data_IF_821960584205
#
_entry.id   IF_821960584205
#
_cell.length_a   1.000
_cell.length_b   1.000
_cell.length_c   1.000
_cell.angle_alpha   90.00
_cell.angle_beta   90.00
_cell.angle_gamma   90.00
#
_symmetry.space_group_name_H-M   'P 1'
#
loop_
_entity.id
_entity.type
_entity.pdbx_description
1 polymer ?
#
# COMPACT_ATOMS: atom_id res chain seq x y z
N UNK A 1 -9.01 8.54 0.28
CA UNK A 1 -8.35 7.82 -0.13
C UNK A 1 -8.07 6.38 0.70
N UNK A 2 -7.67 6.37 2.13
CA UNK A 2 -7.65 5.39 3.24
C UNK A 2 -9.14 5.28 3.60
N UNK A 3 -9.85 5.74 3.69
CA UNK A 3 -11.01 5.20 3.88
C UNK A 3 -12.17 3.94 2.78
N UNK A 4 -11.42 4.48 1.48
CA UNK A 4 -12.04 3.20 0.52
C UNK A 4 -10.85 2.29 0.69
N UNK A 5 -9.83 2.34 0.52
CA UNK A 5 -8.89 0.89 0.74
C UNK A 5 -8.95 0.55 2.16
N UNK A 6 -9.57 0.82 3.47
CA UNK A 6 -10.53 0.59 4.91
C UNK A 6 -11.39 -0.75 4.63
N UNK A 7 -12.31 0.10 3.51
CA UNK A 7 -13.60 -0.61 2.99
C UNK A 7 -13.15 -1.78 2.04
N UNK A 8 -12.39 -1.94 1.16
CA UNK A 8 -12.05 -2.79 0.85
C UNK A 8 -11.22 -4.02 1.84
N UNK A 9 -10.64 -3.72 2.34
CA UNK A 9 -10.13 -4.74 3.41
C UNK A 9 -10.92 -5.22 4.37
N UNK A 10 -11.68 -4.49 5.60
CA UNK A 10 -12.40 -4.05 6.67
C UNK A 10 -13.96 -5.54 6.50
N UNK A 11 -14.16 -4.70 4.98
CA UNK A 11 -15.94 -4.77 4.87
C UNK A 11 -16.06 -5.59 3.71
N UNK A 12 -15.64 -5.51 2.39
CA UNK A 12 -15.66 -6.09 1.15
C UNK A 12 -14.43 -7.40 1.65
N UNK A 13 -13.54 -7.32 2.48
CA UNK A 13 -12.33 -8.72 2.32
C UNK A 13 -11.70 -9.11 1.18
N UNK A 14 -11.44 -8.19 0.51
CA UNK A 14 -10.80 -8.12 -0.50
C UNK A 14 -9.61 -7.30 -0.92
N UNK A 15 -9.00 -7.19 -1.67
CA UNK A 15 -7.79 -6.29 -2.06
C UNK A 15 -7.96 -5.63 -3.61
N UNK A 16 -7.15 -4.31 -3.46
CA UNK A 16 -6.93 -3.93 -4.94
C UNK A 16 -5.87 -4.60 -5.77
N UNK A 17 -4.64 -4.77 -5.32
CA UNK A 17 -3.43 -4.69 -6.13
C UNK A 17 -2.68 -3.71 -6.52
N UNK A 18 -3.40 -2.32 -7.38
CA UNK A 18 -2.87 -1.25 -7.79
C UNK A 18 -3.46 0.26 -7.43
N UNK A 19 -3.06 0.21 -6.03
CA UNK A 19 -3.67 0.91 -5.12
C UNK A 19 -2.61 2.28 -5.51
N UNK A 20 -3.00 3.14 -6.09
CA UNK A 20 -2.09 4.49 -6.91
C UNK A 20 -2.94 5.59 -7.12
N UNK A 21 -2.46 6.92 -7.12
CA UNK A 21 -3.06 7.70 -7.42
C UNK A 21 -4.03 7.93 -8.80
N UNK A 22 -3.54 7.36 -10.03
CA UNK A 22 -4.39 7.17 -10.94
C UNK A 22 -5.20 6.33 -10.94
N UNK A 23 -5.58 5.44 -9.87
CA UNK A 23 -6.50 4.72 -9.86
C UNK A 23 -7.99 5.16 -8.97
N UNK A 24 -8.00 6.68 -8.21
CA UNK A 24 -8.34 7.63 -8.03
C UNK A 24 -9.42 8.70 -8.33
N UNK A 25 -10.58 8.77 -9.15
CA UNK A 25 -11.19 9.39 -9.27
C UNK A 25 -12.29 10.24 -8.76
N UNK A 26 -12.33 11.46 -9.42
CA UNK A 26 -13.15 12.56 -8.52
C UNK A 26 -14.55 12.41 -9.04
N UNK A 27 -15.74 12.33 -8.41
CA UNK A 27 -17.15 12.24 -8.87
C UNK A 27 -17.70 14.18 -8.88
N UNK A 28 -18.45 14.69 -8.73
CA UNK A 28 -19.52 15.88 -9.31
C UNK A 28 -19.38 16.47 -7.76
N UNK A 29 -19.28 15.57 -6.77
CA UNK A 29 -19.21 16.11 -5.54
C UNK A 29 -18.08 16.12 -5.10
N UNK A 30 -16.99 16.06 -5.78
CA UNK A 30 -15.25 15.87 -5.11
C UNK A 30 -15.07 14.70 -4.09
N UNK A 31 -16.18 13.96 -4.08
CA UNK A 31 -15.53 12.69 -3.32
C UNK A 31 -14.77 11.66 -4.55
N UNK A 32 -13.45 11.12 -3.76
CA UNK A 32 -12.76 10.22 -4.22
C UNK A 32 -13.07 8.69 -4.23
N UNK A 33 -13.35 8.61 -5.66
CA UNK A 33 -13.85 7.03 -5.79
C UNK A 33 -12.47 6.19 -6.46
N UNK A 34 -12.60 5.00 -5.87
CA UNK A 34 -11.19 3.54 -6.06
C UNK A 34 -11.86 3.10 -7.40
N UNK A 35 -11.42 2.78 -8.12
CA UNK A 35 -11.79 2.05 -9.37
C UNK A 35 -10.21 1.51 -10.23
N UNK A 36 -10.61 0.49 -11.03
CA UNK A 36 -9.69 -0.49 -11.50
C UNK A 36 -9.26 -1.54 -10.88
N UNK A 37 -10.13 -2.58 -10.90
CA UNK A 37 -10.45 -3.74 -9.97
C UNK A 37 -10.17 -4.92 -10.57
N UNK A 38 -9.99 -4.57 -12.03
CA UNK A 38 -8.83 -6.10 -12.79
C UNK A 38 -8.12 -6.61 -13.17
N UNK A 39 -7.10 -5.38 -12.44
CA UNK A 39 -5.45 -5.65 -12.33
C UNK A 39 -4.84 -6.41 -11.83
N UNK A 40 -4.00 -7.54 -12.29
CA UNK A 40 -3.43 -8.67 -12.16
C UNK A 40 -1.56 -8.02 -11.80
N UNK A 41 -1.13 -7.06 -11.70
CA UNK A 41 -0.34 -6.15 -11.03
C UNK A 41 -0.01 -4.92 -10.70
N UNK A 42 0.93 -5.02 -9.64
CA UNK A 42 1.52 -4.04 -9.00
C UNK A 42 2.52 -3.03 -9.72
N UNK A 43 2.27 -1.95 -9.85
CA UNK A 43 3.59 -0.83 -10.23
C UNK A 43 4.93 -0.81 -9.27
N UNK A 44 5.79 -1.04 -9.93
CA UNK A 44 7.22 -1.35 -9.09
C UNK A 44 7.34 0.24 -8.08
N UNK A 45 6.73 1.27 -8.68
CA UNK A 45 7.22 2.45 -8.05
C UNK A 45 6.56 2.51 -6.94
N UNK A 46 5.25 1.92 -6.51
CA UNK A 46 4.46 1.84 -5.42
C UNK A 46 4.18 0.51 -4.50
N UNK A 47 4.70 -0.56 -5.36
CA UNK A 47 4.13 -2.02 -3.99
C UNK A 47 4.96 -2.25 -3.32
N UNK A 48 4.80 -2.69 -2.25
CA UNK A 48 5.30 -3.13 -1.15
C UNK A 48 6.61 -3.84 -1.35
N UNK A 49 7.69 -3.80 -0.98
CA UNK A 49 9.13 -4.68 -1.20
C UNK A 49 8.85 -5.97 -0.98
N UNK A 50 8.18 -6.72 0.02
CA UNK A 50 7.70 -8.00 0.58
C UNK A 50 6.95 -8.80 -0.25
N UNK A 51 6.50 -8.12 -1.37
CA UNK A 51 5.09 -8.67 -2.74
C UNK A 51 6.09 -9.33 -3.48
N UNK A 52 7.20 -9.46 -4.08
CA UNK A 52 8.43 -9.78 -4.90
C UNK A 52 8.02 -11.22 -5.21
N UNK A 53 6.97 -12.13 -4.32
CA UNK A 53 7.12 -13.48 -4.62
C UNK A 53 8.18 -14.35 -3.55
N UNK A 54 9.41 -13.75 -3.07
CA UNK A 54 10.10 -14.62 -2.87
C UNK A 54 10.14 -15.09 -1.41
N UNK A 55 8.93 -14.16 -0.47
CA UNK A 55 8.50 -14.59 1.07
C UNK A 55 7.53 -15.46 1.19
N UNK A 56 7.08 -16.19 2.01
CA UNK A 56 5.95 -16.58 2.83
C UNK A 56 5.99 -15.97 4.00
N UNK A 57 4.44 -15.86 4.39
CA UNK A 57 4.26 -14.87 5.72
C UNK A 57 3.29 -15.76 6.21
N UNK A 58 3.24 -15.99 7.77
CA UNK A 58 2.59 -16.74 8.67
C UNK A 58 1.95 -15.60 9.91
N UNK A 59 0.81 -15.31 10.44
CA UNK A 59 0.64 -14.36 11.54
C UNK A 59 0.57 -15.20 12.72
N UNK A 60 1.56 -14.75 13.65
CA UNK A 60 2.19 -15.16 14.88
C UNK A 60 1.48 -14.84 16.29
N UNK A 61 1.09 -14.94 17.59
CA UNK A 61 0.67 -14.53 18.55
C UNK A 61 2.13 -13.45 19.14
N UNK A 62 1.66 -12.58 19.64
CA UNK A 62 2.55 -11.67 19.89
C UNK A 62 1.90 -11.54 21.40
N UNK A 63 2.94 -10.65 22.34
CA UNK A 63 2.91 -10.52 23.95
C UNK A 63 1.77 -9.66 23.93
N UNK A 64 1.27 -8.77 23.63
CA UNK A 64 0.53 -7.62 23.64
C UNK A 64 -1.16 -8.42 23.18
N UNK A 65 -1.55 -9.76 23.56
CA UNK A 65 -3.09 -10.11 22.35
C UNK A 65 -2.47 -9.37 21.15
N UNK A 66 -1.79 -8.71 20.85
CA UNK A 66 -2.15 -7.99 18.90
C UNK A 66 -0.89 -9.55 18.21
N UNK A 67 -1.12 -9.92 17.12
CA UNK A 67 -0.30 -10.53 15.77
C UNK A 67 0.72 -9.96 15.34
N UNK A 68 1.79 -10.52 15.15
CA UNK A 68 2.78 -10.05 14.33
C UNK A 68 3.38 -10.97 13.11
N UNK A 69 3.52 -10.54 11.81
CA UNK A 69 3.76 -10.90 10.84
C UNK A 69 5.42 -11.36 10.64
N UNK A 70 5.40 -13.22 10.80
CA UNK A 70 6.55 -13.48 10.45
C UNK A 70 7.12 -14.06 9.02
N UNK A 71 7.87 -13.26 7.99
CA UNK A 71 8.20 -13.36 6.73
C UNK A 71 9.41 -14.58 7.07
N UNK A 72 9.43 -15.31 6.27
CA UNK A 72 10.24 -16.40 5.78
C UNK A 72 10.72 -16.86 4.60
N UNK A 73 11.93 -16.57 4.24
CA UNK A 73 12.40 -16.65 2.57
C UNK A 73 12.09 -17.98 2.33
N UNK A 74 11.45 -17.92 1.07
CA UNK A 74 11.02 -19.66 0.22
C UNK A 74 12.37 -20.31 -0.22
N UNK A 75 12.56 -21.49 -0.03
CA UNK A 75 13.09 -22.22 -0.46
C UNK A 75 12.67 -23.76 -0.66
N UNK A 76 11.62 -23.62 -1.08
CA UNK A 76 11.12 -24.81 -1.98
C UNK A 76 11.09 -25.35 -3.61
N UNK A 77 10.65 -25.45 -4.18
CA UNK A 77 10.21 -25.69 -5.40
C UNK A 77 10.46 -24.41 -6.37
N UNK A 78 10.48 -23.70 -7.69
CA UNK A 78 10.12 -23.12 -8.30
C UNK A 78 8.66 -22.80 -8.45
N UNK A 79 7.78 -22.07 -7.78
CA UNK A 79 6.57 -21.55 -7.68
C UNK A 79 5.93 -20.88 -8.74
N UNK A 80 4.86 -20.85 -9.03
CA UNK A 80 3.54 -19.99 -9.79
C UNK A 80 2.04 -20.18 -9.68
N UNK A 81 1.71 -19.30 -9.29
CA UNK A 81 0.26 -19.45 -9.41
C UNK A 81 -0.44 -18.41 -10.84
N UNK A 82 0.40 -17.72 -11.05
CA UNK A 82 0.01 -17.29 -12.49
C UNK A 82 0.07 -17.61 -14.32
N UNK A 83 -1.11 -17.35 -14.86
CA UNK A 83 -0.64 -18.08 -16.15
C UNK A 83 0.76 -18.12 -16.45
N UNK A 84 1.24 -18.83 -17.24
CA UNK A 84 2.36 -18.76 -18.91
C UNK A 84 2.28 -17.68 -19.45
N UNK A 85 1.22 -17.44 -20.00
CA UNK A 85 1.20 -16.24 -20.66
C UNK A 85 1.14 -14.92 -19.83
N UNK A 86 1.26 -14.71 -18.34
CA UNK A 86 1.30 -13.56 -17.69
C UNK A 86 2.04 -12.60 -18.36
N UNK A 87 2.16 -11.40 -18.75
CA UNK A 87 3.04 -10.64 -19.00
C UNK A 87 4.31 -9.91 -17.97
N UNK A 88 5.15 -9.72 -18.33
CA UNK A 88 6.26 -9.39 -17.12
C UNK A 88 6.95 -10.60 -16.46
N UNK A 89 7.94 -10.09 -15.71
CA UNK A 89 9.23 -10.73 -15.18
C UNK A 89 9.06 -10.70 -13.32
N UNK A 90 8.30 -9.56 -13.12
CA UNK A 90 8.29 -9.40 -11.58
C UNK A 90 7.92 -10.42 -10.90
N UNK A 91 7.85 -10.77 -9.23
CA UNK A 91 7.43 -11.32 -8.82
C UNK A 91 6.25 -12.19 -8.97
N UNK A 92 5.20 -10.98 -8.34
CA UNK A 92 3.66 -11.06 -9.01
C UNK A 92 3.34 -11.60 -10.32
N UNK A 93 4.20 -11.71 -11.24
CA UNK A 93 3.97 -11.90 -12.70
C UNK A 93 4.00 -13.44 -12.41
N UNK A 94 5.30 -13.98 -11.98
CA UNK A 94 4.93 -15.40 -11.61
C UNK A 94 4.20 -15.96 -9.92
N UNK A 95 4.48 -15.24 -9.35
CA UNK A 95 3.80 -16.09 -7.60
C UNK A 95 3.29 -14.55 -7.64
N UNK A 96 2.14 -14.62 -7.71
CA UNK A 96 0.98 -13.46 -6.74
C UNK A 96 0.81 -13.65 -5.83
N UNK A 97 1.69 -13.04 -4.96
CA UNK A 97 1.22 -13.68 -3.05
C UNK A 97 -0.48 -13.03 -2.71
N UNK A 98 -0.73 -11.85 -3.17
CA UNK A 98 -1.90 -11.32 -3.04
C UNK A 98 -3.47 -12.81 -3.00
N UNK A 99 -3.13 -13.73 -4.06
CA UNK A 99 -3.58 -14.48 -3.73
C UNK A 99 -3.75 -15.72 -3.41
N UNK A 100 -3.10 -15.79 -2.19
CA UNK A 100 -2.93 -16.43 -1.01
C UNK A 100 -2.66 -15.94 0.00
N UNK A 101 -2.69 -14.85 0.31
CA UNK A 101 -2.51 -14.29 1.37
C UNK A 101 -3.66 -13.53 1.82
N UNK A 102 -4.37 -13.07 0.62
CA UNK A 102 -5.90 -13.15 1.00
C UNK A 102 -7.14 -13.83 1.32
N UNK A 103 -6.08 -15.36 1.24
CA UNK A 103 -6.98 -16.92 2.12
C UNK A 103 -6.18 -17.12 3.52
N UNK A 104 -4.85 -16.90 3.34
CA UNK A 104 -3.95 -17.31 4.67
C UNK A 104 -3.53 -16.06 5.37
N UNK A 105 -3.68 -15.15 5.31
CA UNK A 105 -2.59 -13.96 5.95
C UNK A 105 -3.44 -12.59 5.65
N UNK A 106 -4.85 -12.41 5.75
CA UNK A 106 -5.57 -10.91 5.73
C UNK A 106 -4.63 -9.86 5.99
N UNK A 107 -3.62 -9.89 6.93
CA UNK A 107 -2.92 -8.63 7.56
C UNK A 107 -1.71 -8.47 7.19
N UNK A 108 -0.73 -9.09 6.08
CA UNK A 108 0.06 -9.33 5.50
C UNK A 108 -0.27 -8.06 4.32
N UNK A 109 -1.65 -8.28 3.64
CA UNK A 109 -2.16 -8.26 2.64
C UNK A 109 -2.53 -6.95 3.12
N UNK A 110 -3.46 -6.21 3.87
CA UNK A 110 -3.58 -5.34 4.46
C UNK A 110 -2.55 -4.37 4.08
N UNK A 111 -1.17 -4.90 4.94
CA UNK A 111 0.07 -4.45 5.29
C UNK A 111 0.61 -3.44 4.03
N UNK A 112 0.72 -4.15 3.35
CA UNK A 112 1.29 -4.28 1.58
C UNK A 112 0.22 -2.86 0.76
N UNK A 113 -0.88 -2.79 0.65
CA UNK A 113 -1.99 -2.18 0.83
C UNK A 113 -1.69 -0.68 1.49
N UNK A 114 -1.44 -0.72 2.23
CA UNK A 114 -0.75 0.68 3.12
C UNK A 114 0.24 1.01 2.68
N UNK A 115 1.10 0.15 2.52
CA UNK A 115 2.43 1.14 1.85
C UNK A 115 2.18 2.21 0.52
N UNK A 116 1.19 0.98 -0.46
CA UNK A 116 0.70 1.84 -1.58
C UNK A 116 0.28 2.66 -1.33
N UNK A 117 -0.51 3.05 -0.31
CA UNK A 117 -1.40 3.89 -0.16
C UNK A 117 -0.45 5.24 0.55
N UNK A 118 0.52 4.90 1.07
CA UNK A 118 1.90 5.59 1.79
C UNK A 118 2.08 5.72 0.46
N UNK A 119 2.93 5.65 -0.49
CA UNK A 119 3.47 5.64 -1.72
C UNK A 119 2.42 6.99 -2.62
N UNK A 120 1.73 6.56 -2.86
CA UNK A 120 0.58 7.32 -3.73
C UNK A 120 0.08 8.44 -2.68
N UNK A 121 0.39 8.19 -1.23
CA UNK A 121 -0.29 9.90 -0.72
C UNK A 121 0.71 11.21 -0.54
N UNK A 122 2.44 10.16 -0.78
CA UNK A 122 3.37 10.73 -0.55
C UNK A 122 3.49 11.70 -2.33
N UNK A 123 3.05 10.78 -2.96
CA UNK A 123 3.19 11.67 -4.22
C UNK A 123 2.46 12.33 -4.57
N UNK A 124 1.23 12.58 -3.80
CA UNK A 124 0.00 13.87 -4.01
C UNK A 124 0.46 14.93 -3.31
N UNK A 125 0.71 14.56 -1.76
CA UNK A 125 1.42 15.61 -1.36
C UNK A 125 2.78 16.58 -1.38
N UNK A 126 3.89 15.70 -1.83
CA UNK A 126 5.49 15.63 -2.08
C UNK A 126 5.59 16.17 -3.59
N UNK A 127 4.54 16.08 -4.42
CA UNK A 127 4.90 16.20 -6.58
C UNK A 127 5.90 16.22 -6.42
N UNK A 128 7.11 14.85 -6.62
CA UNK A 128 8.47 14.33 -7.13
C UNK A 128 8.18 14.79 -8.53
N UNK A 129 9.49 15.26 -8.98
CA UNK A 129 9.40 14.76 -10.67
C UNK A 129 9.24 13.41 -10.65
N UNK A 130 8.42 13.41 -11.41
CA UNK A 130 8.21 12.03 -12.34
C UNK A 130 9.25 11.55 -13.22
N UNK A 131 9.72 12.52 -13.70
CA UNK A 131 10.81 12.17 -14.71
C UNK A 131 11.86 11.02 -14.50
N UNK A 132 11.91 9.58 -15.47
CA UNK A 132 12.60 8.98 -14.80
C UNK A 132 11.88 7.63 -13.93
N UNK A 133 10.78 8.00 -13.80
CA UNK A 133 9.74 6.72 -13.05
C UNK A 133 9.53 5.90 -14.01
N UNK A 134 9.19 5.44 -15.09
CA UNK A 134 9.80 4.79 -16.38
C UNK A 134 11.12 3.76 -16.41
N UNK A 135 12.12 4.39 -15.70
CA UNK A 135 13.25 3.59 -15.89
C UNK A 135 13.78 2.81 -14.60
N UNK A 136 12.70 2.73 -13.49
CA UNK A 136 12.92 2.47 -12.24
C UNK A 136 12.20 0.89 -12.36
N UNK A 137 12.91 0.09 -11.97
CA UNK A 137 13.25 -1.75 -12.02
C UNK A 137 12.96 -2.29 -10.40
N UNK A 138 13.10 -1.76 -9.68
CA UNK A 138 12.59 -2.21 -7.98
C UNK A 138 12.09 -0.78 -7.10
N UNK A 139 11.21 -1.39 -6.32
CA UNK A 139 10.50 -0.79 -5.40
C UNK A 139 11.73 0.01 -4.43
N UNK A 140 12.73 -0.23 -4.43
CA UNK A 140 13.79 0.56 -3.26
C UNK A 140 14.52 1.69 -4.73
N UNK A 141 14.04 2.07 -5.40
CA UNK A 141 15.10 2.85 -6.00
C UNK A 141 14.25 4.05 -6.13
N UNK A 142 13.40 4.28 -5.91
CA UNK A 142 12.14 5.39 -5.03
C UNK A 142 12.93 5.83 -3.88
N UNK A 143 13.12 7.44 -3.54
CA UNK A 143 13.47 7.96 -2.84
C UNK A 143 12.01 8.55 -2.15
N UNK A 144 11.79 8.48 -1.30
CA UNK A 144 9.83 8.91 -0.60
C UNK A 144 11.00 10.04 0.64
N UNK A 145 11.44 11.16 -0.47
CA UNK A 145 12.25 12.61 0.12
C UNK A 145 10.64 13.43 0.66
N UNK A 146 11.10 14.32 1.56
CA UNK A 146 10.20 15.49 1.41
C UNK A 146 10.96 16.82 1.80
N UNK A 147 12.18 17.15 0.69
CA UNK A 147 12.63 18.27 0.31
C UNK A 147 11.24 19.74 -0.38
N UNK A 148 11.30 20.94 0.36
CA UNK A 148 10.81 21.78 -0.64
C UNK A 148 9.28 21.45 0.32
N UNK A 149 8.73 20.79 0.85
CA UNK A 149 7.61 20.55 1.35
C UNK A 149 7.08 21.30 2.44
N UNK A 150 7.67 22.07 3.10
CA UNK A 150 7.22 23.04 3.95
C UNK A 150 5.96 23.64 4.37
N UNK A 151 5.29 23.57 3.53
CA UNK A 151 3.92 23.77 2.79
C UNK A 151 3.11 22.63 3.63
N UNK A 152 3.40 21.82 4.03
CA UNK A 152 2.77 20.14 4.29
C UNK A 152 2.68 19.90 5.27
N UNK A 153 1.74 19.66 6.33
CA UNK A 153 1.75 19.85 8.12
C UNK A 153 3.14 18.51 8.66
N UNK A 154 3.88 18.58 9.56
CA UNK A 154 5.02 17.65 9.58
C UNK A 154 4.40 16.01 10.17
N UNK A 155 2.82 16.14 11.00
CA UNK A 155 2.04 15.29 11.40
C UNK A 155 1.68 14.69 10.02
N UNK A 156 1.14 15.03 8.84
CA UNK A 156 0.78 14.55 7.73
C UNK A 156 2.16 13.48 7.25
N UNK A 157 2.88 13.97 7.05
CA UNK A 157 4.19 13.82 6.57
C UNK A 157 4.71 12.06 7.61
N UNK A 158 4.90 12.52 8.83
CA UNK A 158 4.89 11.27 9.27
C UNK A 158 4.10 10.33 9.33
N UNK A 159 2.60 10.39 9.30
CA UNK A 159 2.03 9.30 9.36
C UNK A 159 2.13 8.59 7.74
N UNK A 160 2.31 9.26 6.70
CA UNK A 160 2.64 8.87 5.54
C UNK A 160 4.29 7.58 5.22
N UNK A 161 4.97 8.49 6.41
CA UNK A 161 6.17 8.02 6.65
C UNK A 161 5.68 6.28 7.42
N UNK A 162 4.78 6.28 8.25
CA UNK A 162 4.11 5.20 9.12
C UNK A 162 3.97 4.35 7.90
N UNK A 163 3.39 4.77 7.00
CA UNK A 163 2.86 3.80 6.11
C UNK A 163 3.60 3.00 5.22
N UNK A 164 5.01 3.93 5.36
CA UNK A 164 6.33 3.38 4.48
C UNK A 164 7.27 2.51 4.70
N UNK A 165 6.98 2.44 6.13
CA UNK A 165 8.34 1.04 6.99
C UNK A 165 8.46 -0.22 6.34
N UNK A 166 10.10 -0.04 5.78
CA UNK A 166 10.19 -1.41 4.98
C UNK A 166 9.66 -3.10 6.01
N UNK A 167 9.92 -2.62 7.00
CA UNK A 167 9.47 -3.71 8.07
C UNK A 167 7.51 -4.04 7.97
N UNK A 168 6.64 -4.18 7.49
CA UNK A 168 5.36 -4.75 7.91
C UNK A 168 4.75 -4.25 8.80
N UNK A 169 5.42 -5.03 10.10
CA UNK A 169 4.98 -4.93 11.26
C UNK A 169 4.59 -3.32 12.05
N UNK A 170 5.59 -2.73 11.32
CA UNK A 170 6.43 -1.15 11.97
C UNK A 170 4.54 -0.23 11.19
N UNK A 171 4.14 -0.48 10.27
CA UNK A 171 3.40 -0.14 9.22
C UNK A 171 1.90 0.71 10.32
N UNK A 172 1.72 1.38 10.37
CA UNK A 172 0.09 2.07 10.95
C UNK A 172 -0.84 0.76 9.64
N UNK A 173 -1.98 0.74 10.71
CA UNK A 173 -3.11 -0.18 10.30
C UNK A 173 -4.06 0.87 9.88
N UNK A 174 -4.94 0.31 8.67
CA UNK A 174 -5.98 1.18 7.69
C UNK A 174 -6.69 1.84 8.81
N UNK A 175 -7.40 0.90 10.02
CA UNK A 175 -8.36 1.44 10.95
C UNK A 175 -7.72 2.92 11.56
N UNK A 176 -5.85 2.80 12.41
CA UNK A 176 -5.55 3.79 12.71
C UNK A 176 -5.13 4.80 11.88
N UNK A 177 -5.10 4.38 10.48
CA UNK A 177 -5.02 5.61 9.53
C UNK A 177 -5.80 6.27 9.26
N UNK A 178 -7.71 5.93 8.81
CA UNK A 178 -8.45 6.14 8.86
C UNK A 178 -8.62 7.42 9.36
N UNK A 179 -8.73 6.85 10.67
CA UNK A 179 -8.82 7.98 12.07
C UNK A 179 -8.32 8.80 12.46
N UNK A 180 -6.54 8.80 11.74
CA UNK A 180 -5.79 9.94 11.83
C UNK A 180 -6.29 11.06 10.42
N UNK A 181 -7.07 10.51 9.48
CA UNK A 181 -7.48 11.61 8.52
C UNK A 181 -8.57 12.22 8.76
N UNK A 182 -10.04 11.32 8.90
CA UNK A 182 -10.98 11.81 9.62
C UNK A 182 -10.65 13.07 10.86
N UNK A 183 -9.56 12.72 11.91
CA UNK A 183 -9.50 14.02 13.06
C UNK A 183 -8.80 15.19 11.96
N UNK A 184 -7.84 15.06 11.43
CA UNK A 184 -7.41 16.38 10.41
C UNK A 184 -8.63 16.87 9.39
N UNK A 185 -9.39 15.95 8.92
CA UNK A 185 -10.58 16.83 7.94
C UNK A 185 -11.74 17.47 9.20
N UNK A 186 -11.81 16.81 10.10
CA UNK A 186 -12.46 17.27 11.31
C UNK A 186 -12.31 18.91 11.90
N UNK A 187 -11.15 19.00 12.11
CA UNK A 187 -10.03 19.92 12.60
C UNK A 187 -9.74 21.21 11.29
N UNK A 188 -9.44 20.71 9.93
CA UNK A 188 -9.90 21.95 8.81
C UNK A 188 -11.38 22.18 8.83
N UNK A 189 -12.60 21.74 8.98
CA UNK A 189 -13.40 22.04 8.94
C UNK A 189 -13.70 23.09 9.83
N UNK A 190 -13.56 23.12 10.90
CA UNK A 190 -13.66 23.68 12.28
C UNK A 190 -12.24 25.38 12.24
N UNK A 191 -11.59 25.34 11.47
CA UNK A 191 -11.00 26.24 11.26
C UNK A 191 -11.57 27.28 10.04
N UNK A 192 -12.47 26.42 9.45
CA UNK A 192 -12.91 27.81 8.26
C UNK A 192 -14.37 28.03 8.69
N UNK A 193 -14.92 27.22 10.11
CA UNK A 193 -16.12 28.11 10.47
C UNK A 193 -15.65 29.03 11.22
#
# INVERSE_FOLDING_TARGET
MAAAVAHTHLVAHTYHMDVKPGNFLLDEESNLVLIDWEQNGAPVTIAAPEIDGTWDVEEIPSEDQNTTLRYTKYTGPERRNMPITTPGNHGWNVWNVFLEWGKQCPKALELAEVFSLGRSMWMLLRQPNLDGFEDITCTEEVVEDWESSEDIPEHWRHVVEDCLHHDPNKRIGLRELVAFWDRERQEMNERDT
#
